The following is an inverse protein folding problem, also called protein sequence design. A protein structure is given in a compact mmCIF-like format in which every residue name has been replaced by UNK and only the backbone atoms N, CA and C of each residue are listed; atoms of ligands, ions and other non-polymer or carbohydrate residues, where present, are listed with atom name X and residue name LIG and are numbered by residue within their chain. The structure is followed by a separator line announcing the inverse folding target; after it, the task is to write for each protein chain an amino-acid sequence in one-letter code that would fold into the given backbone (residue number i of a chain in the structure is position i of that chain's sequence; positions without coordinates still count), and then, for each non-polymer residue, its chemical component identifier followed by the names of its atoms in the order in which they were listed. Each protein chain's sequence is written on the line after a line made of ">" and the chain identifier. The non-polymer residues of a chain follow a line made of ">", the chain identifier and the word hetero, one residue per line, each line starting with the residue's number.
data_IF_334962804251
#
_entry.id   IF_334962804251
#
_cell.length_a   1.000
_cell.length_b   1.000
_cell.length_c   1.000
_cell.angle_alpha   90.00
_cell.angle_beta   90.00
_cell.angle_gamma   90.00
#
_symmetry.space_group_name_H-M   'P 1'
#
loop_
_entity.id
_entity.type
_entity.pdbx_description
1 polymer ?
#
# COMPACT_ATOMS: atom_id res chain seq x y z
N UNK A 1 16.18 1.86 -3.16
CA UNK A 1 16.86 1.23 -4.26
C UNK A 1 16.79 -0.10 -3.05
N UNK A 2 17.70 -1.31 -4.51
CA UNK A 2 17.90 -2.26 -4.14
C UNK A 2 19.50 -2.26 -3.79
N UNK A 3 20.13 -3.34 -3.64
CA UNK A 3 20.92 -3.73 -2.30
C UNK A 3 22.20 -3.32 -3.80
N UNK A 4 21.91 -3.44 -4.93
CA UNK A 4 23.02 -3.42 -6.27
C UNK A 4 23.19 -2.02 -6.27
N UNK A 5 22.36 -0.91 -5.47
CA UNK A 5 22.38 0.27 -5.71
C UNK A 5 21.85 0.75 -6.90
N UNK A 6 20.55 -0.19 -7.26
CA UNK A 6 19.69 0.53 -8.53
C UNK A 6 18.44 1.36 -8.23
N UNK A 7 17.72 2.26 -8.73
CA UNK A 7 16.76 3.22 -8.11
C UNK A 7 15.43 2.89 -8.75
N UNK A 8 14.61 2.72 -7.85
CA UNK A 8 13.36 2.05 -8.91
C UNK A 8 12.20 3.29 -8.96
N UNK A 9 11.59 3.57 -9.61
CA UNK A 9 10.54 5.02 -9.71
C UNK A 9 9.13 4.37 -9.67
N UNK A 10 8.17 4.59 -9.13
CA UNK A 10 6.53 4.12 -9.54
C UNK A 10 5.90 6.06 -10.03
N UNK A 11 5.78 6.25 -11.02
CA UNK A 11 5.11 7.63 -11.23
C UNK A 11 4.22 7.56 -12.38
N UNK A 12 3.13 8.76 -12.24
CA UNK A 12 2.59 9.31 -13.15
C UNK A 12 2.88 10.20 -14.14
N UNK A 13 2.62 10.07 -15.48
CA UNK A 13 2.53 11.35 -16.41
C UNK A 13 1.47 11.62 -17.04
N UNK A 14 1.22 12.84 -17.05
CA UNK A 14 0.04 13.47 -17.54
C UNK A 14 -0.36 13.77 -18.67
N UNK A 15 0.90 14.09 -19.69
CA UNK A 15 1.05 14.07 -21.23
C UNK A 15 2.06 13.08 -21.82
N UNK A 16 2.35 12.77 -22.90
CA UNK A 16 3.59 11.90 -23.55
C UNK A 16 4.80 12.67 -23.50
N UNK A 17 6.13 12.17 -22.94
CA UNK A 17 6.87 13.10 -22.65
C UNK A 17 8.42 12.04 -22.50
N UNK A 18 9.36 12.34 -23.12
CA UNK A 18 10.55 12.01 -23.02
C UNK A 18 11.20 11.57 -21.49
N UNK A 19 11.59 10.60 -20.81
CA UNK A 19 12.43 10.02 -19.72
C UNK A 19 13.36 9.06 -20.47
N UNK A 20 14.46 9.62 -20.35
CA UNK A 20 15.79 9.06 -20.06
C UNK A 20 15.74 8.28 -21.65
N UNK A 21 15.45 9.35 -22.59
CA UNK A 21 15.33 8.75 -24.21
C UNK A 21 14.83 8.13 -24.37
N UNK A 22 13.56 7.56 -23.68
CA UNK A 22 12.63 6.60 -23.89
C UNK A 22 11.48 8.06 -24.19
N UNK A 23 10.50 7.35 -24.85
CA UNK A 23 8.94 8.03 -25.12
C UNK A 23 8.03 7.59 -24.31
N UNK A 24 7.42 8.10 -23.42
CA UNK A 24 6.38 7.50 -22.48
C UNK A 24 5.02 8.44 -23.11
N UNK A 25 3.99 7.41 -23.10
CA UNK A 25 2.65 7.96 -23.08
C UNK A 25 2.01 8.39 -21.83
N UNK A 26 1.01 8.68 -21.80
CA UNK A 26 -0.15 9.41 -20.68
C UNK A 26 -0.32 8.06 -19.94
N UNK A 27 -0.27 8.30 -18.66
CA UNK A 27 -0.40 7.10 -17.66
C UNK A 27 0.69 6.78 -16.22
N UNK A 28 0.64 5.49 -16.00
CA UNK A 28 1.71 5.03 -14.70
C UNK A 28 2.28 4.82 -15.52
N UNK A 29 4.24 4.45 -15.11
CA UNK A 29 5.27 4.05 -15.44
C UNK A 29 5.87 3.42 -14.15
N UNK A 30 6.58 2.40 -14.49
CA UNK A 30 7.76 1.63 -13.33
C UNK A 30 9.29 2.03 -14.19
N UNK A 31 10.22 2.22 -13.69
CA UNK A 31 11.12 2.10 -14.23
C UNK A 31 12.57 1.37 -12.99
N UNK A 32 13.84 0.66 -13.76
CA UNK A 32 14.91 0.55 -12.66
C UNK A 32 15.75 1.35 -13.39
N UNK A 33 16.73 2.01 -12.66
CA UNK A 33 17.80 3.21 -13.42
C UNK A 33 18.98 2.48 -12.68
N UNK A 34 20.10 2.17 -13.19
CA UNK A 34 21.77 1.94 -12.15
C UNK A 34 21.80 3.82 -11.14
N UNK A 35 22.41 3.08 -10.34
CA UNK A 35 22.71 4.33 -9.29
C UNK A 35 22.85 5.72 -9.59
N UNK A 36 23.72 5.88 -10.89
CA UNK A 36 24.04 6.70 -11.53
C UNK A 36 23.47 7.34 -11.95
N UNK A 37 21.83 6.90 -12.53
CA UNK A 37 20.56 7.29 -13.13
C UNK A 37 20.34 6.97 -14.71
N UNK A 38 21.43 5.92 -15.13
CA UNK A 38 20.90 5.58 -16.59
C UNK A 38 20.08 4.23 -16.39
N UNK A 39 18.88 4.47 -17.52
CA UNK A 39 17.84 3.56 -17.32
C UNK A 39 18.23 2.30 -17.63
N UNK A 40 17.78 1.02 -16.91
CA UNK A 40 18.01 -0.25 -17.01
C UNK A 40 16.48 -1.10 -18.67
N UNK A 41 15.57 -0.50 -17.13
CA UNK A 41 14.41 -1.17 -17.52
C UNK A 41 13.07 -0.01 -17.48
N UNK A 42 12.09 -0.10 -18.47
CA UNK A 42 10.78 0.85 -18.56
C UNK A 42 9.60 -0.18 -18.11
N UNK A 43 8.69 -0.25 -17.51
CA UNK A 43 7.42 -0.50 -18.37
C UNK A 43 5.85 0.93 -17.81
N UNK A 44 5.37 0.31 -18.83
CA UNK A 44 4.47 1.59 -18.97
C UNK A 44 2.68 0.80 -18.68
N UNK A 45 2.10 1.52 -18.07
CA UNK A 45 1.07 1.16 -18.42
C UNK A 45 -0.24 2.16 -18.63
N UNK A 46 -0.21 2.49 -20.01
CA UNK A 46 -1.12 3.32 -20.92
C UNK A 46 -2.57 3.25 -20.40
N UNK A 47 -3.03 4.50 -20.19
CA UNK A 47 -4.80 4.58 -20.05
C UNK A 47 -5.26 4.79 -18.99
N UNK A 48 -4.37 4.51 -17.92
CA UNK A 48 -4.88 4.32 -16.59
C UNK A 48 -5.09 5.83 -16.00
N UNK A 49 -6.30 6.32 -16.48
CA UNK A 49 -7.01 7.31 -16.56
C UNK A 49 -7.61 7.53 -14.77
N UNK A 50 -7.18 8.93 -13.95
CA UNK A 50 -7.79 9.21 -12.74
C UNK A 50 -7.10 8.30 -11.32
N UNK A 51 -6.41 7.83 -11.64
CA UNK A 51 -5.87 7.69 -9.88
C UNK A 51 -5.36 8.69 -9.20
N UNK A 52 -6.32 8.52 -8.07
CA UNK A 52 -6.59 9.85 -7.25
C UNK A 52 -5.15 10.43 -7.25
N UNK A 53 -5.06 11.98 -7.37
CA UNK A 53 -3.79 12.37 -7.18
C UNK A 53 -3.46 12.38 -6.06
N UNK A 54 -4.31 12.47 -4.91
CA UNK A 54 -4.14 12.53 -3.60
C UNK A 54 -3.71 11.68 -2.73
N UNK A 55 -3.42 10.21 -2.78
CA UNK A 55 -2.34 9.60 -1.90
C UNK A 55 -1.12 10.11 -2.07
N UNK A 56 -0.44 11.18 -1.09
CA UNK A 56 0.68 11.55 -0.71
C UNK A 56 1.89 10.35 0.09
N UNK A 57 1.64 9.33 -1.03
CA UNK A 57 2.78 8.02 -1.16
C UNK A 57 2.10 7.57 -2.11
N UNK A 58 2.91 7.45 -2.78
CA UNK A 58 3.74 6.72 -4.42
C UNK A 58 4.32 5.58 -3.44
N UNK A 59 3.51 4.20 -2.76
CA UNK A 59 4.55 3.44 -2.39
C UNK A 59 5.00 2.12 -3.34
N UNK A 60 5.74 2.18 -3.81
CA UNK A 60 6.67 1.32 -4.46
C UNK A 60 7.47 0.58 -3.29
N UNK A 61 7.79 -0.56 -3.26
CA UNK A 61 8.18 -1.04 -1.96
C UNK A 61 9.41 -2.45 -2.62
N UNK A 62 10.71 -2.42 -1.94
CA UNK A 62 11.90 -3.29 -2.57
C UNK A 62 12.03 -4.03 -1.43
N UNK A 63 11.50 -5.62 -1.88
CA UNK A 63 11.87 -6.30 -1.00
C UNK A 63 13.47 -6.57 -1.51
N UNK A 64 14.47 -6.39 -0.57
CA UNK A 64 15.49 -6.83 -1.34
C UNK A 64 16.20 -8.46 -0.84
N UNK A 65 15.21 -8.79 0.19
CA UNK A 65 15.89 -10.64 0.80
C UNK A 65 15.41 -11.40 -0.46
N UNK A 66 14.07 -10.79 -1.00
CA UNK A 66 13.29 -11.92 -2.27
C UNK A 66 13.70 -11.39 -3.36
N UNK A 67 14.39 -10.34 -3.30
CA UNK A 67 14.08 -9.86 -5.16
C UNK A 67 13.23 -9.69 -5.62
N UNK A 68 12.03 -8.88 -5.23
CA UNK A 68 10.77 -8.05 -5.47
C UNK A 68 10.32 -6.71 -5.15
N UNK A 69 9.93 -6.39 -6.32
CA UNK A 69 9.11 -4.79 -6.05
C UNK A 69 7.77 -4.85 -5.77
N UNK A 70 7.10 -4.39 -4.78
CA UNK A 70 5.85 -4.28 -4.11
C UNK A 70 5.25 -2.79 -5.08
N UNK A 71 4.31 -2.33 -5.45
CA UNK A 71 3.49 -1.16 -5.92
C UNK A 71 1.67 -1.59 -5.48
N UNK A 72 1.92 -0.28 -4.68
CA UNK A 72 -0.15 -0.23 -4.67
C UNK A 72 -0.83 1.07 -4.81
N UNK A 73 -1.87 0.94 -5.10
CA UNK A 73 -2.93 2.27 -5.35
C UNK A 73 -4.04 2.16 -5.33
N UNK A 74 -4.68 2.88 -5.95
CA UNK A 74 -6.34 3.44 -5.47
C UNK A 74 -6.89 2.67 -7.25
N UNK A 75 -7.76 2.19 -7.70
CA UNK A 75 -8.20 1.62 -9.13
C UNK A 75 -9.54 2.66 -9.17
N UNK A 76 -9.30 3.43 -9.75
CA UNK A 76 -10.57 4.01 -10.44
C UNK A 76 -11.40 3.99 -11.93
N UNK A 77 -9.97 3.09 -12.86
CA UNK A 77 -10.68 3.11 -13.96
C UNK A 77 -9.66 1.61 -14.19
N UNK A 78 -9.95 1.16 -15.30
CA UNK A 78 -9.46 -0.26 -15.45
C UNK A 78 -7.43 0.08 -15.40
N UNK A 79 -6.77 -1.03 -14.67
CA UNK A 79 -4.95 -0.99 -15.24
C UNK A 79 -4.71 -2.23 -16.12
N UNK A 80 -4.40 -1.92 -17.54
CA UNK A 80 -3.72 -2.90 -18.46
C UNK A 80 -2.33 -3.23 -17.71
N UNK A 81 -1.72 -4.47 -17.62
CA UNK A 81 -0.58 -4.86 -17.35
C UNK A 81 -0.26 -5.67 -18.40
N UNK A 82 0.59 -4.91 -19.50
CA UNK A 82 0.58 -5.21 -21.00
C UNK A 82 1.46 -6.90 -20.49
N UNK A 83 0.91 -7.80 -21.99
CA UNK A 83 0.99 -9.29 -21.79
C UNK A 83 0.53 -9.99 -20.65
N UNK A 84 0.46 -9.54 -19.60
CA UNK A 84 -0.61 -10.27 -18.30
C UNK A 84 -1.35 -10.10 -18.42
N UNK A 85 -1.94 -9.42 -17.32
CA UNK A 85 -3.59 -9.52 -17.19
C UNK A 85 -4.06 -7.86 -17.16
N UNK A 86 -5.84 -7.32 -16.83
CA UNK A 86 -6.02 -6.24 -16.52
C UNK A 86 -6.84 -6.50 -15.89
N UNK A 87 -6.61 -5.52 -14.42
CA UNK A 87 -7.33 -5.37 -13.17
C UNK A 87 -8.66 -3.94 -13.44
N UNK A 88 -9.62 -4.42 -13.51
CA UNK A 88 -10.96 -3.96 -13.32
C UNK A 88 -11.45 -3.28 -12.59
N UNK A 89 -12.04 -2.29 -11.77
CA UNK A 89 -12.47 -2.20 -10.83
C UNK A 89 -13.79 -2.24 -10.61
N UNK A 90 -14.06 -2.76 -9.09
CA UNK A 90 -15.53 -2.51 -9.11
C UNK A 90 -15.99 -1.44 -8.70
N UNK A 91 -17.38 -1.26 -8.33
CA UNK A 91 -18.42 -0.21 -8.92
C UNK A 91 -18.26 1.08 -7.81
N UNK A 92 -17.71 0.72 -6.61
CA UNK A 92 -17.12 1.62 -5.69
C UNK A 92 -15.60 2.14 -5.94
N UNK A 93 -15.22 1.37 -6.84
CA UNK A 93 -13.48 1.74 -7.01
C UNK A 93 -13.21 0.26 -6.98
N UNK A 94 -11.72 0.12 -6.59
CA UNK A 94 -11.14 -1.01 -5.81
C UNK A 94 -9.11 -0.34 -5.21
N UNK A 95 -8.76 -1.15 -4.99
CA UNK A 95 -7.01 -0.85 -4.47
C UNK A 95 -6.56 -2.15 -5.08
N UNK A 96 -5.21 -2.28 -5.59
CA UNK A 96 -4.95 -2.93 -5.98
C UNK A 96 -3.06 -3.15 -5.57
N UNK A 97 -2.49 -4.56 -5.52
CA UNK A 97 -0.90 -4.88 -5.23
C UNK A 97 -0.46 -5.32 -6.59
N UNK A 98 0.50 -5.00 -7.41
CA UNK A 98 1.40 -5.47 -8.22
C UNK A 98 2.84 -5.94 -7.39
N UNK A 99 3.05 -7.43 -7.66
CA UNK A 99 4.50 -7.98 -7.78
C UNK A 99 5.13 -7.76 -8.89
N UNK A 100 6.58 -7.39 -9.32
CA UNK A 100 7.25 -7.95 -10.23
C UNK A 100 8.98 -8.03 -9.38
N UNK A 101 9.82 -9.08 -10.43
CA UNK A 101 11.16 -9.39 -10.29
C UNK A 101 11.99 -7.76 -10.10
N UNK A 102 12.87 -8.09 -9.76
CA UNK A 102 14.04 -6.81 -9.93
C UNK A 102 14.15 -6.80 -11.44
N UNK A 103 13.88 -7.85 -12.26
CA UNK A 103 14.15 -7.44 -13.70
C UNK A 103 12.95 -7.54 -14.58
N UNK A 104 12.11 -6.88 -13.59
CA UNK A 104 10.40 -6.63 -14.37
C UNK A 104 9.76 -7.01 -15.07
N UNK A 105 9.83 -8.12 -14.21
CA UNK A 105 9.16 -9.21 -14.85
C UNK A 105 7.77 -9.22 -14.02
N UNK A 106 6.43 -9.50 -14.39
CA UNK A 106 5.14 -9.57 -13.51
C UNK A 106 5.44 -10.94 -12.63
N UNK A 107 4.82 -10.95 -11.56
CA UNK A 107 4.98 -11.87 -10.63
C UNK A 107 3.34 -12.30 -10.67
N UNK A 108 2.90 -11.67 -9.94
CA UNK A 108 0.98 -11.24 -9.74
C UNK A 108 0.60 -9.90 -9.16
N UNK A 109 -1.16 -10.04 -8.87
CA UNK A 109 -1.31 -9.04 -8.53
C UNK A 109 -2.74 -9.41 -7.68
N UNK A 110 -2.91 -8.49 -6.78
CA UNK A 110 -4.29 -8.65 -6.06
C UNK A 110 -5.22 -7.28 -6.22
N UNK A 111 -5.85 -7.71 -6.03
CA UNK A 111 -6.92 -6.34 -6.01
C UNK A 111 -8.23 -6.43 -5.23
N UNK A 112 -8.99 -5.92 -4.42
CA UNK A 112 -9.59 -5.88 -3.31
C UNK A 112 -10.85 -4.54 -3.75
N UNK A 113 -11.88 -4.75 -4.03
CA UNK A 113 -13.09 -4.30 -5.00
C UNK A 113 -13.73 -3.10 -3.67
N UNK A 114 -13.01 -2.28 -3.14
CA UNK A 114 -13.15 -0.96 -2.36
C UNK A 114 -12.56 0.20 -2.75
N UNK A 115 -13.24 1.67 -2.11
CA UNK A 115 -12.74 2.62 -2.10
C UNK A 115 -11.47 2.66 -0.76
N UNK A 116 -10.06 2.33 -1.13
CA UNK A 116 -8.85 2.76 -0.23
C UNK A 116 -8.15 4.21 -0.82
N UNK A 117 -8.09 4.16 0.55
CA UNK A 117 -6.72 5.65 0.19
C UNK A 117 -5.96 5.70 1.69
N UNK A 118 -4.82 6.73 1.02
CA UNK A 118 -3.17 6.53 1.66
C UNK A 118 -2.68 5.56 1.88
N UNK A 119 -2.75 4.56 0.59
CA UNK A 119 -2.21 3.12 0.56
C UNK A 119 -0.64 2.50 1.40
N UNK A 120 -0.37 1.85 1.81
CA UNK A 120 1.13 1.74 2.26
C UNK A 120 0.97 0.08 2.12
N UNK A 121 2.22 -0.36 1.33
CA UNK A 121 2.83 -1.80 1.30
C UNK A 121 3.71 -1.92 1.71
N UNK A 122 4.09 -2.78 2.68
CA UNK A 122 5.43 -3.34 3.18
C UNK A 122 6.02 -4.88 3.15
N UNK A 123 7.32 -5.27 3.13
CA UNK A 123 7.20 -6.70 2.49
C UNK A 123 7.70 -7.02 4.19
N UNK A 124 7.45 -8.44 4.60
CA UNK A 124 8.40 -8.64 5.63
C UNK A 124 9.06 -9.61 5.39
N UNK A 125 10.19 -9.74 6.23
CA UNK A 125 11.32 -10.86 6.18
C UNK A 125 11.28 -12.43 5.76
N UNK A 126 9.81 -13.14 5.57
CA UNK A 126 9.09 -14.02 5.33
C UNK A 126 8.91 -14.06 3.66
N UNK A 127 8.83 -12.92 3.05
CA UNK A 127 8.51 -12.18 1.98
C UNK A 127 6.99 -11.95 1.61
N UNK A 128 6.21 -12.40 2.58
CA UNK A 128 4.42 -11.66 2.91
C UNK A 128 4.70 -10.27 2.51
N UNK A 129 3.82 -9.53 1.87
CA UNK A 129 3.32 -8.38 2.41
C UNK A 129 2.59 -7.83 3.48
N UNK A 130 2.53 -6.67 4.33
CA UNK A 130 1.54 -6.04 4.72
C UNK A 130 1.23 -4.91 4.07
N UNK A 131 -0.15 -4.60 3.94
CA UNK A 131 -0.88 -3.83 3.49
C UNK A 131 -1.34 -2.79 4.14
N UNK A 132 -1.46 -0.95 4.00
CA UNK A 132 -2.07 -0.51 4.80
C UNK A 132 -3.11 0.49 3.79
N UNK A 133 -4.34 1.21 4.59
CA UNK A 133 -4.17 2.50 4.31
C UNK A 133 -5.70 2.86 4.94
N UNK A 134 -6.48 3.78 4.49
CA UNK A 134 -7.61 4.41 5.31
C UNK A 134 -9.27 3.72 4.04
N UNK A 135 -10.34 3.37 4.78
CA UNK A 135 -11.20 3.19 4.15
C UNK A 135 -12.43 3.62 4.90
N UNK A 136 -13.82 3.70 3.99
CA UNK A 136 -14.72 4.66 4.55
C UNK A 136 -15.52 3.00 4.76
N UNK A 137 -17.14 3.22 5.50
CA UNK A 137 -18.56 2.10 5.46
C UNK A 137 -18.24 0.82 5.78
N UNK A 138 -18.33 0.43 5.05
CA UNK A 138 -17.97 -1.36 4.96
C UNK A 138 -17.45 -2.29 4.13
N UNK A 139 -16.35 -2.52 4.06
CA UNK A 139 -15.25 -3.40 3.08
C UNK A 139 -15.02 -4.38 3.14
N UNK A 140 -14.77 -5.36 2.45
CA UNK A 140 -14.15 -6.74 2.61
C UNK A 140 -12.72 -6.82 1.92
N UNK A 141 -11.84 -7.33 2.94
CA UNK A 141 -10.39 -7.73 2.41
C UNK A 141 -10.39 -9.31 2.51
N UNK A 142 -9.63 -10.08 1.36
CA UNK A 142 -10.07 -11.19 1.16
C UNK A 142 -11.30 -11.74 1.40
N UNK A 143 -10.93 -12.26 2.76
CA UNK A 143 -12.22 -12.84 3.46
C UNK A 143 -12.74 -12.23 4.84
N UNK A 144 -12.07 -11.21 5.27
CA UNK A 144 -12.49 -10.17 6.15
C UNK A 144 -13.37 -9.12 6.13
N UNK A 145 -14.45 -8.96 6.79
CA UNK A 145 -15.04 -7.91 6.48
C UNK A 145 -14.81 -6.85 7.75
N UNK A 146 -14.46 -5.71 7.18
CA UNK A 146 -14.33 -4.54 8.30
C UNK A 146 -15.59 -3.44 8.12
N UNK A 147 -15.44 -2.57 9.38
CA UNK A 147 -16.57 -1.62 9.61
C UNK A 147 -16.01 -0.39 10.00
N UNK A 148 -16.29 0.48 9.29
CA UNK A 148 -15.60 2.11 9.77
C UNK A 148 -16.44 2.11 11.58
N UNK A 149 -15.85 2.82 11.85
CA UNK A 149 -16.54 3.43 13.29
C UNK A 149 -16.92 4.76 12.81
N UNK A 150 -15.92 5.33 12.88
CA UNK A 150 -16.26 6.95 11.90
C UNK A 150 -16.20 7.10 10.68
N UNK A 151 -16.16 8.34 9.92
CA UNK A 151 -16.01 8.22 8.77
C UNK A 151 -14.76 7.81 7.84
N UNK A 152 -13.74 7.98 8.81
CA UNK A 152 -12.53 6.93 7.97
C UNK A 152 -11.72 6.69 8.88
N UNK A 153 -11.46 4.59 8.67
CA UNK A 153 -10.47 3.91 9.67
C UNK A 153 -9.39 3.99 8.58
N UNK A 154 -8.45 3.74 9.77
CA UNK A 154 -7.14 2.50 8.91
C UNK A 154 -7.77 1.21 8.95
N UNK A 155 -7.09 0.74 7.81
CA UNK A 155 -6.50 -1.15 7.74
C UNK A 155 -5.05 -1.55 7.78
N UNK A 156 -5.28 -2.52 8.08
CA UNK A 156 -3.87 -2.94 8.26
C UNK A 156 -4.37 -4.75 7.89
N UNK A 157 -3.61 -5.35 6.44
CA UNK A 157 -3.70 -6.65 6.03
C UNK A 157 -2.65 -7.05 5.64
N UNK A 158 -2.71 -8.64 5.78
CA UNK A 158 -1.21 -9.33 5.42
C UNK A 158 -1.79 -10.49 4.51
N UNK A 159 -1.02 -10.51 3.24
CA UNK A 159 -1.04 -11.42 2.59
C UNK A 159 0.37 -12.13 2.49
N UNK A 160 0.07 -13.56 1.88
CA UNK A 160 1.64 -14.27 2.11
C UNK A 160 2.77 -14.17 0.40
N UNK A 161 3.41 -14.77 0.55
CA UNK A 161 4.64 -14.45 -0.57
C UNK A 161 3.75 -14.37 -2.17
N UNK A 162 2.95 -15.51 -2.20
CA UNK A 162 2.17 -15.88 -3.36
C UNK A 162 1.11 -15.30 -4.05
N UNK A 163 0.94 -13.50 -2.77
CA UNK A 163 -0.45 -12.91 -2.69
C UNK A 163 -1.61 -13.77 -2.16
N UNK A 164 -1.59 -14.58 -1.29
CA UNK A 164 -3.16 -15.43 -0.46
C UNK A 164 -3.33 -14.29 0.84
N UNK A 165 -4.42 -14.25 0.62
CA UNK A 165 -5.03 -13.40 2.14
C UNK A 165 -4.79 -13.93 3.34
N UNK A 166 -3.67 -13.58 4.19
CA UNK A 166 -3.87 -14.45 5.51
C UNK A 166 -4.46 -13.58 6.67
N UNK A 167 -4.81 -12.29 6.89
CA UNK A 167 -5.74 -11.47 8.28
C UNK A 167 -6.10 -10.20 7.50
N UNK A 168 -6.54 -9.12 8.11
CA UNK A 168 -6.65 -8.07 8.13
C UNK A 168 -7.36 -7.56 9.26
N UNK A 169 -7.33 -6.46 9.94
CA UNK A 169 -7.66 -5.58 11.06
C UNK A 169 -8.09 -4.22 10.84
N UNK A 170 -9.25 -3.89 11.58
CA UNK A 170 -9.20 -2.12 11.82
C UNK A 170 -8.35 -1.32 12.57
N UNK A 171 -8.32 -0.25 12.77
CA UNK A 171 -7.23 0.36 13.57
C UNK A 171 -8.35 2.03 13.04
N UNK A 172 -8.97 2.57 14.10
CA UNK A 172 -9.85 3.63 14.36
C UNK A 172 -10.81 4.05 14.95
N UNK A 173 -11.68 5.32 15.22
CA UNK A 173 -12.52 5.34 16.18
C UNK A 173 -13.58 6.14 15.87
N UNK A 174 -14.40 7.20 16.00
CA UNK A 174 -15.12 7.83 16.05
C UNK A 174 -15.44 8.72 15.06
N UNK A 175 -14.10 9.35 14.71
CA UNK A 175 -13.62 10.10 13.86
C UNK A 175 -12.97 9.93 12.11
N UNK A 176 -11.71 10.66 11.61
CA UNK A 176 -10.90 10.10 10.98
C UNK A 176 -9.87 10.34 11.07
N UNK A 177 -9.35 8.81 10.72
CA UNK A 177 -8.24 8.74 11.09
C UNK A 177 -6.96 8.46 9.74
N UNK A 178 -5.43 8.68 10.25
CA UNK A 178 -4.87 8.63 8.90
C UNK A 178 -3.37 7.96 9.55
N UNK A 179 -3.79 6.42 9.02
CA UNK A 179 -2.85 5.51 9.36
C UNK A 179 -1.74 5.06 8.09
N UNK A 180 -0.34 4.98 8.55
CA UNK A 180 0.58 4.26 7.94
C UNK A 180 1.48 3.35 8.25
N UNK A 181 1.24 2.16 7.71
CA UNK A 181 2.60 1.13 8.00
C UNK A 181 3.62 1.80 7.50
N UNK A 182 5.03 2.04 8.58
CA UNK A 182 6.17 2.36 8.62
C UNK A 182 6.82 1.38 7.91
N UNK A 183 7.11 -0.25 9.10
CA UNK A 183 8.18 -0.85 8.27
C UNK A 183 7.70 -2.55 9.31
N UNK A 184 8.86 -3.07 8.81
CA UNK A 184 8.66 -4.64 9.48
C UNK A 184 9.44 -5.10 10.28
N UNK A 185 9.83 -5.85 11.34
CA UNK A 185 11.43 -6.32 11.99
C UNK A 185 11.93 -7.67 11.19
N UNK A 186 12.53 -8.03 11.53
CA UNK A 186 13.58 -10.09 11.21
C UNK A 186 12.23 -10.81 12.15
N UNK A 187 12.13 -10.60 13.14
CA UNK A 187 10.41 -11.07 13.23
C UNK A 187 9.07 -11.07 12.96
N UNK A 188 9.12 -10.60 11.87
CA UNK A 188 7.59 -10.02 11.29
C UNK A 188 6.78 -9.39 11.95
N UNK A 189 7.00 -8.67 13.04
CA UNK A 189 6.68 -7.57 13.82
C UNK A 189 6.43 -6.57 12.85
N UNK A 190 5.35 -5.60 12.74
CA UNK A 190 4.84 -4.65 11.92
C UNK A 190 4.46 -3.63 13.11
N UNK A 191 5.11 -1.99 12.22
CA UNK A 191 4.93 -0.88 13.34
C UNK A 191 4.23 0.19 12.41
N UNK A 192 3.39 0.65 12.74
CA UNK A 192 2.59 1.11 12.32
C UNK A 192 2.87 3.25 13.01
N UNK A 193 2.44 3.96 12.36
CA UNK A 193 2.23 5.40 12.51
C UNK A 193 1.23 5.75 11.80
N UNK A 194 0.31 7.11 13.03
CA UNK A 194 -0.48 7.86 12.15
C UNK A 194 -0.92 8.62 13.25
N UNK A 195 -1.94 9.19 12.59
CA UNK A 195 -2.47 10.99 13.23
C UNK A 195 -3.96 10.16 13.72
N UNK A 196 -4.32 10.43 14.84
CA UNK A 196 -5.81 9.78 14.76
C UNK A 196 -6.24 11.12 15.75
N UNK A 197 -7.76 10.97 15.00
CA UNK A 197 -8.63 12.40 15.64
C UNK A 197 -9.13 12.21 16.78
N UNK A 198 -10.02 11.04 16.99
CA UNK A 198 -10.81 10.50 18.22
C UNK A 198 -10.40 10.00 19.39
N UNK A 199 -11.26 10.74 20.31
CA UNK A 199 -10.50 10.59 21.51
C UNK A 199 -10.20 9.06 21.75
N UNK A 200 -11.41 8.12 21.54
CA UNK A 200 -11.30 6.56 21.68
C UNK A 200 -10.42 6.09 20.07
N UNK A 201 -9.99 5.15 20.47
CA UNK A 201 -9.51 4.27 18.75
C UNK A 201 -9.13 3.24 19.48
N UNK A 202 -9.79 2.43 18.76
CA UNK A 202 -9.34 0.77 18.45
C UNK A 202 -8.47 0.48 17.92
N UNK A 203 -7.58 -0.36 18.15
CA UNK A 203 -6.58 -1.45 17.05
C UNK A 203 -6.57 -2.49 17.35
N UNK A 204 -7.72 -3.33 16.55
CA UNK A 204 -8.26 -4.64 16.62
C UNK A 204 -9.09 -4.65 17.92
N UNK A 205 -9.03 -5.60 18.67
CA UNK A 205 -9.66 -5.63 20.13
C UNK A 205 -9.24 -4.58 21.19
N UNK A 206 -7.92 -3.90 20.81
CA UNK A 206 -7.03 -2.96 21.97
C UNK A 206 -7.44 -1.24 22.00
N UNK A 207 -7.98 -0.91 22.75
CA UNK A 207 -8.66 -0.30 23.07
C UNK A 207 -7.72 1.32 23.39
N UNK A 208 -7.89 2.06 22.97
CA UNK A 208 -6.94 3.38 23.74
C UNK A 208 -7.89 4.42 23.65
N UNK A 209 -7.32 5.59 25.19
CA UNK A 209 -8.40 6.94 24.86
C UNK A 209 -7.06 7.81 25.06
N UNK A 210 -6.67 8.43 24.08
CA UNK A 210 -5.97 9.69 23.89
C UNK A 210 -6.68 11.20 25.29
N UNK A 211 -5.52 11.52 25.46
CA UNK A 211 -5.96 12.82 25.88
C UNK A 211 -7.05 13.95 25.23
N UNK A 212 -8.22 14.55 25.46
CA UNK A 212 -8.41 15.48 24.48
C UNK A 212 -7.66 16.42 23.88
N UNK A 213 -7.50 16.61 22.43
CA UNK A 213 -6.75 17.58 21.80
C UNK A 213 -6.84 16.88 20.28
N UNK A 214 -6.98 17.48 19.57
CA UNK A 214 -6.75 17.61 17.67
C UNK A 214 -5.20 17.21 17.41
N UNK A 215 -5.33 15.85 16.46
CA UNK A 215 -4.55 15.25 15.71
C UNK A 215 -3.03 14.71 16.71
N UNK A 216 -3.75 13.63 17.50
CA UNK A 216 -2.78 12.68 18.31
C UNK A 216 -1.98 11.90 17.52
N UNK A 217 -1.04 11.74 17.34
CA UNK A 217 0.54 10.54 16.92
C UNK A 217 0.19 9.35 17.49
N UNK A 218 -0.03 8.09 17.04
CA UNK A 218 -0.29 6.78 17.61
C UNK A 218 1.25 6.29 17.23
N UNK A 219 1.79 5.09 17.51
CA UNK A 219 2.51 4.63 17.30
C UNK A 219 1.85 3.31 18.19
N UNK A 220 2.13 1.87 16.91
CA UNK A 220 1.41 0.66 17.40
C UNK A 220 2.74 -0.18 16.60
N UNK A 221 3.05 -1.46 17.65
CA UNK A 221 3.49 -2.40 17.38
C UNK A 221 2.06 -4.05 17.16
N UNK A 222 2.22 -4.81 16.17
CA UNK A 222 1.68 -6.00 15.60
C UNK A 222 2.59 -7.01 15.95
N UNK A 223 2.41 -8.12 16.38
CA UNK A 223 3.21 -9.11 15.95
C UNK A 223 2.57 -9.80 14.36
N UNK A 224 3.21 -11.65 13.86
CA UNK A 224 3.41 -11.46 12.84
C UNK A 224 1.80 -11.46 12.44
N UNK A 225 0.93 -12.19 13.42
CA UNK A 225 -0.32 -12.40 13.04
C UNK A 225 -1.12 -11.27 13.84
N UNK A 226 -1.45 -10.28 13.11
CA UNK A 226 -1.80 -9.11 13.51
C UNK A 226 -2.26 -8.84 15.57
N UNK A 227 -1.72 -9.43 16.01
CA UNK A 227 -2.29 -9.15 17.44
C UNK A 227 -1.27 -7.85 17.85
N UNK A 228 -1.95 -6.76 18.58
CA UNK A 228 -0.91 -6.14 19.03
C UNK A 228 -0.34 -5.83 20.41
N UNK A 229 0.83 -5.79 20.19
CA UNK A 229 2.05 -6.12 21.27
C UNK A 229 2.44 -4.68 22.28
N UNK A 230 1.85 -3.64 21.67
CA UNK A 230 2.12 -2.31 22.37
C UNK A 230 1.26 -1.33 21.35
N UNK A 231 0.90 -0.03 21.96
CA UNK A 231 0.32 1.07 21.56
C UNK A 231 0.70 1.98 22.29
N UNK A 232 1.63 3.05 21.75
CA UNK A 232 1.39 4.56 22.63
C UNK A 232 1.39 5.66 21.74
N UNK A 233 0.91 6.76 22.11
CA UNK A 233 0.46 7.92 21.45
C UNK A 233 0.92 9.33 22.56
N UNK A 234 1.18 10.16 21.48
CA UNK A 234 1.87 11.75 21.79
C UNK A 234 1.01 12.98 21.12
#
# INVERSE_FOLDING_TARGET
>A
SDNSGNIYTYSYVSNKAEFLDEMIDEGIFICKQTGNGNLVWLKQFPYSQNMDYGSQGNYINIDDNTGHIYITGALEDQLIIPGETTLVPGDEGSIFVLKYDLDGNYVWSIQEDFAGKELSVVPDYSGNIVLSGIFRDIITIGTTGLTSDGEQDGFVAKYDAGGNFLWAIRAGGELIEYMAITSTDSSNNIYLSGEFISENVTVDDTEITMEEGDGNIIFAKLDSDGNVQWVTFM
#
